data_IF_910066730942
#
_entry.id   IF_910066730942
#
_cell.length_a   1.000
_cell.length_b   1.000
_cell.length_c   1.000
_cell.angle_alpha   90.00
_cell.angle_beta   90.00
_cell.angle_gamma   90.00
#
_symmetry.space_group_name_H-M   'P 1'
#
loop_
_entity.id
_entity.type
_entity.pdbx_description
1 polymer ?
#
# COMPACT_ATOMS: atom_id res chain seq x y z
N UNK A 1 -30.59 -38.17 -9.97
CA UNK A 1 -29.04 -38.31 -9.32
C UNK A 1 -28.19 -37.54 -10.03
N UNK A 2 -28.19 -37.98 -11.76
CA UNK A 2 -26.79 -37.83 -11.80
C UNK A 2 -27.35 -36.72 -12.78
N UNK A 3 -28.77 -35.65 -13.02
CA UNK A 3 -28.53 -34.61 -14.01
C UNK A 3 -28.85 -33.00 -12.77
N UNK A 4 -28.66 -33.37 -11.30
CA UNK A 4 -28.46 -32.55 -10.51
C UNK A 4 -27.01 -32.43 -10.40
N UNK A 5 -26.25 -33.21 -10.50
CA UNK A 5 -24.42 -32.74 -10.47
C UNK A 5 -24.06 -32.35 -11.49
N UNK A 6 -24.57 -32.72 -12.33
CA UNK A 6 -23.97 -31.70 -13.82
C UNK A 6 -24.38 -30.31 -14.25
N UNK A 7 -25.76 -30.08 -13.78
CA UNK A 7 -26.18 -28.74 -13.47
C UNK A 7 -25.50 -28.03 -12.32
N UNK A 8 -24.94 -28.46 -11.34
CA UNK A 8 -24.30 -27.96 -10.19
C UNK A 8 -22.75 -27.59 -11.11
N UNK A 9 -22.12 -28.58 -11.93
CA UNK A 9 -21.17 -28.74 -12.25
C UNK A 9 -20.89 -27.52 -13.80
N UNK A 10 -22.30 -27.64 -14.31
CA UNK A 10 -21.73 -26.56 -15.14
C UNK A 10 -22.33 -25.13 -14.72
N UNK A 11 -23.02 -24.76 -13.91
CA UNK A 11 -22.78 -23.54 -13.38
C UNK A 11 -21.92 -23.13 -12.51
N UNK A 12 -21.14 -23.79 -12.14
CA UNK A 12 -19.19 -23.70 -11.66
C UNK A 12 -18.67 -23.37 -12.53
N UNK A 13 -18.89 -23.88 -13.41
CA UNK A 13 -17.99 -23.96 -14.93
C UNK A 13 -18.28 -22.54 -15.82
N UNK A 14 -19.26 -22.15 -15.56
CA UNK A 14 -19.71 -20.65 -16.05
C UNK A 14 -19.28 -19.67 -15.30
N UNK A 15 -19.25 -19.61 -13.95
CA UNK A 15 -19.07 -18.36 -13.29
C UNK A 15 -17.43 -18.77 -13.41
N UNK A 16 -16.75 -19.71 -13.72
CA UNK A 16 -15.04 -19.48 -13.67
C UNK A 16 -14.61 -18.94 -15.14
N UNK A 17 -15.44 -19.31 -15.64
CA UNK A 17 -15.28 -18.45 -17.25
C UNK A 17 -15.18 -17.76 -17.22
N UNK A 18 -16.49 -16.40 -16.64
CA UNK A 18 -16.47 -15.48 -16.65
C UNK A 18 -15.69 -15.07 -15.83
N UNK A 19 -15.44 -15.03 -14.80
CA UNK A 19 -14.23 -14.77 -13.15
C UNK A 19 -12.76 -14.92 -14.91
N UNK A 20 -12.78 -15.73 -15.36
CA UNK A 20 -11.44 -15.64 -16.58
C UNK A 20 -11.08 -14.70 -17.33
N UNK A 21 -12.41 -14.60 -17.90
CA UNK A 21 -12.48 -13.79 -18.83
C UNK A 21 -12.46 -11.97 -18.34
N UNK A 22 -12.83 -11.75 -17.05
CA UNK A 22 -13.16 -10.27 -16.47
C UNK A 22 -11.36 -10.41 -15.62
N UNK A 23 -11.20 -11.23 -15.22
CA UNK A 23 -9.58 -10.80 -14.52
C UNK A 23 -8.48 -10.90 -16.05
N UNK A 24 -8.17 -11.66 -17.08
CA UNK A 24 -8.34 -10.85 -18.30
C UNK A 24 -8.49 -9.58 -18.88
N UNK A 25 -9.47 -8.84 -18.86
CA UNK A 25 -10.12 -7.36 -19.60
C UNK A 25 -8.96 -6.86 -18.28
N UNK A 26 -9.36 -6.95 -16.73
CA UNK A 26 -8.58 -6.31 -15.77
C UNK A 26 -7.09 -6.24 -16.17
N UNK A 27 -6.34 -7.11 -16.21
CA UNK A 27 -5.25 -7.32 -16.79
C UNK A 27 -4.68 -6.51 -17.87
N UNK A 28 -4.87 -6.56 -19.33
CA UNK A 28 -4.87 -5.83 -20.31
C UNK A 28 -5.43 -4.46 -20.04
N UNK A 29 -6.70 -4.01 -19.18
CA UNK A 29 -6.70 -2.69 -19.02
C UNK A 29 -5.16 -2.05 -18.36
N UNK A 30 -4.58 -2.49 -17.04
CA UNK A 30 -3.81 -2.02 -16.66
C UNK A 30 -2.42 -2.01 -17.57
N UNK A 31 -2.18 -3.07 -18.07
CA UNK A 31 -0.89 -3.17 -19.13
C UNK A 31 -0.81 -1.91 -19.75
N UNK A 32 -2.13 -1.58 -20.11
CA UNK A 32 -2.35 -1.01 -21.51
C UNK A 32 -2.64 1.21 -21.06
N UNK A 33 -2.51 1.32 -19.90
CA UNK A 33 -2.99 2.40 -18.90
C UNK A 33 -1.12 2.55 -18.43
N UNK A 34 -0.61 1.17 -18.08
CA UNK A 34 0.90 1.24 -18.10
C UNK A 34 1.84 1.99 -19.04
N UNK A 35 1.48 1.23 -20.40
CA UNK A 35 2.31 1.81 -21.57
C UNK A 35 1.37 3.22 -22.05
N UNK A 36 0.47 3.55 -21.79
CA UNK A 36 0.02 4.51 -22.43
C UNK A 36 0.88 6.04 -21.21
N UNK A 37 0.46 6.16 -19.85
CA UNK A 37 1.56 6.98 -18.88
C UNK A 37 2.75 6.74 -19.58
N UNK A 38 3.31 5.66 -19.87
CA UNK A 38 4.82 5.40 -20.55
C UNK A 38 5.38 6.30 -21.76
N UNK A 39 4.29 6.63 -22.51
CA UNK A 39 4.05 7.23 -23.25
C UNK A 39 4.09 8.42 -23.53
N UNK A 40 3.49 9.01 -22.55
CA UNK A 40 3.15 10.33 -22.31
C UNK A 40 3.92 11.64 -21.52
N UNK A 41 5.67 10.60 -20.87
CA UNK A 41 6.15 10.89 -20.06
C UNK A 41 7.32 11.59 -21.24
N UNK A 42 7.55 12.86 -21.73
CA UNK A 42 9.00 13.06 -22.13
C UNK A 42 10.32 12.41 -22.13
N UNK A 43 11.21 12.07 -22.25
CA UNK A 43 12.14 11.84 -22.16
C UNK A 43 12.78 12.15 -20.88
N UNK A 44 12.47 12.08 -19.50
CA UNK A 44 13.46 13.03 -18.57
C UNK A 44 14.64 12.83 -19.09
N UNK A 45 15.61 13.89 -19.91
CA UNK A 45 16.74 14.62 -19.33
C UNK A 45 16.97 14.54 -17.86
N UNK A 46 17.91 13.49 -17.33
CA UNK A 46 18.44 13.76 -16.27
C UNK A 46 18.90 15.19 -15.45
N UNK A 47 17.98 15.58 -15.51
CA UNK A 47 18.06 17.45 -14.73
C UNK A 47 18.17 16.86 -13.27
N UNK A 48 18.97 17.08 -12.61
CA UNK A 48 19.51 16.83 -10.91
C UNK A 48 18.33 16.72 -10.44
N UNK A 49 17.53 16.01 -9.37
CA UNK A 49 16.31 15.85 -8.75
C UNK A 49 16.03 17.46 -8.04
N UNK A 50 15.55 18.34 -8.07
CA UNK A 50 14.87 19.56 -7.65
C UNK A 50 14.08 18.42 -6.90
N UNK A 51 13.69 19.30 -5.73
CA UNK A 51 12.20 18.31 -4.62
C UNK A 51 10.82 18.97 -5.63
N UNK A 52 10.64 18.09 -6.18
CA UNK A 52 9.26 18.32 -6.47
C UNK A 52 8.57 18.50 -5.29
N UNK A 53 7.75 19.64 -5.31
CA UNK A 53 7.01 20.86 -4.50
C UNK A 53 5.67 19.93 -3.61
N UNK A 54 5.97 19.50 -2.14
CA UNK A 54 5.17 18.97 -1.42
C UNK A 54 4.41 19.29 -1.66
N UNK A 55 3.09 19.23 -1.68
CA UNK A 55 1.56 19.10 -1.97
C UNK A 55 1.39 18.85 -0.15
N UNK A 56 1.57 19.98 0.35
CA UNK A 56 1.17 19.61 2.31
C UNK A 56 -0.15 18.68 2.09
N UNK A 57 0.06 17.76 2.30
CA UNK A 57 -0.79 16.45 2.69
C UNK A 57 -0.90 16.57 4.37
N UNK A 58 -1.71 16.92 5.22
CA UNK A 58 -1.59 16.93 6.35
C UNK A 58 -0.82 16.19 6.67
N UNK A 59 0.54 16.05 7.05
CA UNK A 59 1.65 14.86 7.66
C UNK A 59 1.10 14.09 8.79
N UNK A 60 0.27 12.99 8.42
CA UNK A 60 -0.43 12.19 9.08
C UNK A 60 0.97 11.32 10.19
N UNK A 61 0.78 12.22 11.43
CA UNK A 61 2.11 11.68 12.31
C UNK A 61 2.67 10.30 11.96
N UNK A 62 1.66 9.03 11.77
CA UNK A 62 2.25 8.21 11.25
C UNK A 62 3.42 7.54 9.99
N UNK A 63 3.16 9.00 9.24
CA UNK A 63 4.28 9.43 8.28
C UNK A 63 5.47 9.67 8.74
N UNK A 64 5.31 10.55 9.66
CA UNK A 64 6.64 11.28 10.24
C UNK A 64 7.49 9.67 11.06
N UNK A 65 6.75 9.07 11.61
CA UNK A 65 7.16 7.66 12.23
C UNK A 65 8.17 6.73 10.99
N UNK A 66 7.60 6.68 9.86
CA UNK A 66 8.12 6.01 9.01
C UNK A 66 9.05 6.06 8.07
N UNK A 67 9.42 7.89 8.58
CA UNK A 67 10.41 8.50 7.29
C UNK A 67 11.58 8.04 8.67
N UNK A 68 11.33 8.80 9.82
CA UNK A 68 12.39 8.41 11.18
C UNK A 68 12.90 6.77 10.93
N UNK A 69 12.24 5.86 11.09
CA UNK A 69 12.81 4.59 10.94
C UNK A 69 13.40 4.36 10.31
N UNK A 70 12.79 4.98 8.45
CA UNK A 70 13.68 5.07 7.00
C UNK A 70 15.14 5.43 7.00
N UNK A 71 15.26 6.74 7.57
CA UNK A 71 16.48 7.61 7.96
C UNK A 71 17.27 6.36 8.89
N UNK A 72 16.87 6.24 10.15
CA UNK A 72 18.00 5.55 11.19
C UNK A 72 18.10 3.97 10.81
N UNK A 73 17.51 3.52 9.87
CA UNK A 73 17.52 2.32 8.78
C UNK A 73 18.72 2.53 8.17
N UNK A 74 18.74 2.80 7.43
CA UNK A 74 19.87 3.77 6.33
C UNK A 74 21.01 4.04 7.44
N UNK A 75 21.55 4.74 8.34
CA UNK A 75 22.42 4.91 9.32
C UNK A 75 23.23 3.72 9.75
N UNK A 76 22.31 2.74 10.09
CA UNK A 76 22.90 1.15 10.71
C UNK A 76 23.12 0.55 9.50
N UNK A 77 22.41 0.93 8.17
CA UNK A 77 22.91 0.20 7.17
C UNK A 77 24.30 0.65 6.60
N UNK A 78 24.68 1.76 6.98
CA UNK A 78 25.85 2.50 6.62
C UNK A 78 26.96 2.01 7.82
N UNK A 79 27.20 1.58 8.92
CA UNK A 79 27.55 1.18 10.12
C UNK A 79 27.34 -0.30 9.96
N UNK A 80 27.55 -0.56 8.35
CA UNK A 80 27.43 -2.49 8.48
C UNK A 80 26.73 -3.37 8.81
N UNK A 81 25.59 -3.06 9.92
CA UNK A 81 24.64 -3.74 10.11
C UNK A 81 23.97 -4.50 8.99
N UNK A 82 23.55 -5.65 9.46
CA UNK A 82 23.03 -6.68 7.94
C UNK A 82 21.17 -5.57 8.09
N UNK A 83 20.57 -6.04 6.79
CA UNK A 83 19.09 -5.29 6.88
C UNK A 83 17.86 -5.93 7.66
N UNK A 84 18.02 -6.89 8.36
CA UNK A 84 16.88 -7.30 8.96
C UNK A 84 17.63 -6.67 10.28
N UNK A 85 18.55 -6.61 10.49
CA UNK A 85 18.81 -6.05 11.77
C UNK A 85 18.97 -4.70 12.63
N UNK A 86 19.40 -4.29 11.49
CA UNK A 86 19.14 -2.84 11.29
C UNK A 86 17.40 -2.13 11.38
N UNK A 87 16.44 -3.00 10.59
CA UNK A 87 15.12 -2.35 11.01
C UNK A 87 14.63 -3.11 11.86
N UNK A 88 14.83 -3.39 12.60
CA UNK A 88 14.40 -4.24 14.04
C UNK A 88 15.36 -3.48 14.67
N UNK A 89 16.03 -2.87 15.26
CA UNK A 89 16.76 -1.77 15.91
C UNK A 89 16.22 -0.52 15.68
N UNK A 90 16.13 -0.05 14.62
CA UNK A 90 15.26 1.36 13.81
C UNK A 90 14.00 1.51 14.67
N UNK A 91 13.41 0.53 14.46
CA UNK A 91 12.09 0.47 14.60
C UNK A 91 12.14 0.28 16.45
N UNK A 92 12.86 -0.67 16.87
CA UNK A 92 12.90 -0.49 18.80
C UNK A 92 13.17 0.95 19.11
N UNK A 93 14.46 1.69 18.80
CA UNK A 93 14.62 2.90 19.16
C UNK A 93 13.69 3.93 18.92
N UNK A 94 12.78 3.86 17.97
CA UNK A 94 12.35 5.09 17.53
C UNK A 94 10.42 4.09 17.92
N UNK A 95 10.21 3.33 18.81
CA UNK A 95 8.98 2.75 18.89
C UNK A 95 7.97 3.43 20.17
N UNK A 96 8.60 4.35 20.72
CA UNK A 96 8.21 5.37 21.72
C UNK A 96 7.66 6.61 20.84
N UNK A 97 7.96 6.70 19.78
CA UNK A 97 7.45 8.01 18.92
C UNK A 97 5.79 7.60 18.42
N UNK A 98 5.53 6.06 18.42
CA UNK A 98 4.25 5.17 18.36
C UNK A 98 3.09 5.45 19.68
N UNK A 99 3.58 5.70 20.52
CA UNK A 99 2.82 5.41 22.09
C UNK A 99 2.46 6.86 21.89
N UNK A 100 2.55 8.44 21.63
CA UNK A 100 2.39 9.72 21.81
C UNK A 100 0.73 10.15 21.00
N UNK A 101 0.77 9.18 19.90
CA UNK A 101 -0.47 9.57 18.99
C UNK A 101 -1.28 8.49 19.44
N UNK A 102 -1.20 7.55 20.27
CA UNK A 102 -2.61 6.62 20.64
C UNK A 102 -3.20 6.99 21.78
N UNK A 103 -3.48 8.18 21.89
CA UNK A 103 -4.75 9.28 22.64
C UNK A 103 -5.65 9.30 21.91
N UNK A 104 -5.82 8.88 20.80
CA UNK A 104 -6.93 9.20 20.02
C UNK A 104 -7.92 7.51 20.63
N UNK A 105 -9.10 8.55 21.37
CA UNK A 105 -10.46 7.94 22.37
C UNK A 105 -10.60 6.36 21.40
N UNK A 106 -10.51 5.02 21.48
CA UNK A 106 -11.19 3.98 21.05
C UNK A 106 -12.25 4.13 20.96
N UNK A 107 -13.31 4.93 21.67
CA UNK A 107 -14.36 5.35 21.42
C UNK A 107 -14.54 5.97 20.29
N UNK A 108 -14.51 6.98 19.96
CA UNK A 108 -14.17 7.79 18.29
C UNK A 108 -14.04 7.25 17.18
N UNK A 109 -12.66 6.39 17.36
CA UNK A 109 -12.75 5.33 15.67
C UNK A 109 -13.78 4.23 15.91
N UNK A 110 -14.46 3.51 16.85
CA UNK A 110 -15.47 2.60 16.65
C UNK A 110 -16.57 3.31 16.43
N UNK A 111 -17.26 4.53 16.54
CA UNK A 111 -18.13 5.91 16.26
C UNK A 111 -18.32 5.86 14.88
N UNK A 112 -16.80 6.22 14.44
CA UNK A 112 -16.69 6.64 13.12
C UNK A 112 -16.82 5.03 11.69
N UNK A 113 -16.67 3.79 12.60
CA UNK A 113 -17.04 3.03 11.59
C UNK A 113 -18.26 2.64 11.63
N UNK A 114 -19.30 2.84 13.05
CA UNK A 114 -20.84 2.44 13.07
C UNK A 114 -21.82 3.81 12.27
N UNK A 115 -20.89 4.85 11.69
CA UNK A 115 -21.69 6.29 11.01
C UNK A 115 -22.15 6.89 12.65
N UNK A 116 -21.97 7.11 13.72
CA UNK A 116 -22.51 7.47 14.66
C UNK A 116 -21.37 8.54 14.74
N UNK A 117 -22.34 9.92 14.85
CA UNK A 117 -21.63 11.53 14.85
C UNK A 117 -21.36 11.13 16.45
N UNK A 118 -20.14 12.19 17.08
CA UNK A 118 -19.67 12.39 18.28
C UNK A 118 -19.86 14.09 18.26
#
# INVERSE_FOLDING_TARGET
EKDELDLLWNKWNQKSEKYERTWKEDKRWKEDNIKKAAKTMPPFKKKKAEPLSEKKKAKNSNEKYHTLVTKRFSELRKDGMDSKEAMVTARSELSKYELKDKKSNVGSQVASLFGLPM
#
